data_IF_637115386716
#
_entry.id   IF_637115386716
#
_cell.length_a   1.000
_cell.length_b   1.000
_cell.length_c   1.000
_cell.angle_alpha   90.00
_cell.angle_beta   90.00
_cell.angle_gamma   90.00
#
_symmetry.space_group_name_H-M   'P 1'
#
loop_
_entity.id
_entity.type
_entity.pdbx_description
1 polymer ?
#
# COMPACT_ATOMS: atom_id res chain seq x y z
N UNK A 1 19.76 -54.15 -54.82
CA UNK A 1 18.72 -53.67 -54.31
C UNK A 1 18.97 -53.09 -53.24
N UNK A 2 18.67 -52.11 -53.15
CA UNK A 2 19.60 -51.20 -52.02
C UNK A 2 17.97 -51.04 -51.19
N UNK A 3 18.48 -51.13 -49.55
CA UNK A 3 17.10 -51.29 -48.72
C UNK A 3 17.21 -49.45 -48.13
N UNK A 4 16.71 -48.39 -48.38
CA UNK A 4 16.68 -47.00 -48.05
C UNK A 4 16.24 -47.05 -46.68
N UNK A 5 16.37 -46.81 -45.65
CA UNK A 5 16.70 -46.77 -44.27
C UNK A 5 16.32 -45.38 -44.11
N UNK A 6 15.02 -45.23 -43.88
CA UNK A 6 13.92 -43.98 -43.35
C UNK A 6 14.46 -43.86 -41.96
N UNK A 7 14.91 -42.54 -41.92
CA UNK A 7 15.47 -42.74 -39.94
C UNK A 7 14.66 -41.45 -39.77
N UNK A 8 13.70 -41.37 -39.05
CA UNK A 8 12.41 -39.83 -38.42
C UNK A 8 13.12 -40.06 -37.51
N UNK A 9 13.70 -38.77 -37.34
CA UNK A 9 14.01 -37.80 -36.37
C UNK A 9 12.94 -37.46 -35.76
N UNK A 10 12.31 -37.95 -34.15
CA UNK A 10 11.27 -37.15 -33.65
C UNK A 10 12.10 -35.88 -32.97
N UNK A 11 11.67 -35.25 -33.49
CA UNK A 11 12.12 -33.33 -32.76
C UNK A 11 11.28 -33.52 -31.36
N UNK A 12 11.47 -34.03 -29.96
CA UNK A 12 10.94 -33.66 -28.95
C UNK A 12 10.96 -31.92 -29.00
N UNK A 13 10.46 -31.44 -29.24
CA UNK A 13 10.52 -29.28 -29.10
C UNK A 13 9.82 -29.50 -27.74
N UNK A 14 11.14 -29.62 -26.48
CA UNK A 14 10.48 -29.21 -25.13
C UNK A 14 10.18 -27.68 -25.34
N UNK A 15 9.06 -27.38 -25.41
CA UNK A 15 8.40 -26.51 -25.11
C UNK A 15 8.92 -25.63 -23.50
N UNK A 16 10.02 -24.96 -23.47
CA UNK A 16 9.88 -24.47 -21.77
C UNK A 16 9.14 -23.44 -21.75
N UNK A 17 8.02 -23.88 -21.21
CA UNK A 17 7.57 -23.03 -20.01
C UNK A 17 7.72 -21.99 -19.50
N UNK A 18 7.76 -21.18 -20.44
CA UNK A 18 8.28 -19.74 -19.70
C UNK A 18 7.19 -19.12 -18.67
N UNK A 19 7.55 -19.65 -17.52
CA UNK A 19 6.87 -19.40 -16.19
C UNK A 19 7.21 -17.48 -16.09
N UNK A 20 5.62 -16.91 -16.21
CA UNK A 20 5.52 -16.04 -16.86
C UNK A 20 6.17 -15.23 -14.88
N UNK A 21 6.82 -14.51 -15.17
CA UNK A 21 7.89 -13.97 -14.19
C UNK A 21 6.53 -13.03 -13.85
N UNK A 22 5.72 -13.62 -12.55
CA UNK A 22 4.35 -12.59 -12.32
C UNK A 22 5.43 -11.21 -11.44
N UNK A 23 5.28 -10.35 -12.57
CA UNK A 23 5.88 -9.04 -12.42
C UNK A 23 6.20 -8.63 -10.79
N UNK A 24 6.98 -8.53 -9.99
CA UNK A 24 7.15 -8.44 -8.89
C UNK A 24 6.31 -6.84 -8.74
N UNK A 25 5.24 -6.85 -8.00
CA UNK A 25 4.81 -5.51 -7.64
C UNK A 25 6.16 -4.55 -7.08
N UNK A 26 6.12 -3.30 -7.70
CA UNK A 26 7.49 -2.52 -7.49
C UNK A 26 6.91 -1.33 -7.24
N UNK A 27 4.99 -0.97 -7.34
CA UNK A 27 4.79 0.32 -6.48
C UNK A 27 2.84 0.34 -6.11
N UNK A 28 2.62 1.00 -5.24
CA UNK A 28 1.35 0.69 -4.70
C UNK A 28 0.37 1.83 -5.62
N UNK A 29 -0.30 2.21 -6.26
CA UNK A 29 -1.40 3.00 -6.93
C UNK A 29 -2.33 3.03 -5.99
N UNK A 30 -2.48 4.40 -5.78
CA UNK A 30 -3.22 4.73 -4.13
C UNK A 30 -3.93 6.47 -5.00
N UNK A 31 -5.40 5.74 -5.34
CA UNK A 31 -6.07 6.96 -5.71
C UNK A 31 -7.16 7.09 -4.28
N UNK A 32 -6.37 8.70 -3.83
CA UNK A 32 -7.07 8.70 -2.50
C UNK A 32 -8.45 10.03 -3.15
N UNK A 33 -9.68 9.35 -3.01
CA UNK A 33 -10.77 10.44 -3.36
C UNK A 33 -10.71 11.48 -2.30
N UNK A 34 -11.08 12.81 -2.83
CA UNK A 34 -11.12 13.68 -1.71
C UNK A 34 -11.90 13.58 -0.78
N UNK A 35 -12.24 13.86 0.42
CA UNK A 35 -12.79 14.03 0.95
C UNK A 35 -13.52 14.68 1.28
N UNK A 36 -14.77 15.54 0.92
CA UNK A 36 -15.93 16.53 1.76
C UNK A 36 -16.78 16.29 2.65
N UNK A 37 -16.18 17.18 3.53
CA UNK A 37 -17.19 17.78 4.61
C UNK A 37 -18.07 18.48 4.12
N UNK A 38 -19.26 18.19 4.67
CA UNK A 38 -20.33 19.22 4.73
C UNK A 38 -20.34 20.26 5.54
N UNK A 39 -19.98 21.65 5.67
CA UNK A 39 -19.38 22.29 6.47
C UNK A 39 -20.83 23.39 6.09
N UNK A 40 -22.03 23.81 6.81
CA UNK A 40 -22.81 24.81 6.76
C UNK A 40 -23.32 24.31 5.09
N UNK A 41 -23.67 23.01 4.02
CA UNK A 41 -24.14 22.94 3.62
C UNK A 41 -23.37 23.33 2.32
N UNK A 42 -21.89 23.56 1.93
CA UNK A 42 -20.69 23.47 1.38
C UNK A 42 -20.21 22.24 1.31
N UNK A 43 -19.75 21.93 0.31
CA UNK A 43 -18.74 20.48 0.29
C UNK A 43 -17.43 21.53 0.58
N UNK A 44 -16.67 21.27 1.41
CA UNK A 44 -15.50 21.62 1.66
C UNK A 44 -14.75 20.04 1.34
N UNK A 45 -12.99 20.46 0.47
CA UNK A 45 -12.63 19.60 0.69
C UNK A 45 -11.20 19.33 1.85
N UNK A 46 -11.64 17.99 2.17
CA UNK A 46 -10.65 17.71 3.86
C UNK A 46 -9.09 17.73 3.76
N UNK A 47 -8.64 18.88 4.31
CA UNK A 47 -7.20 18.30 3.76
C UNK A 47 -6.48 17.35 5.14
N UNK A 48 -5.98 16.35 4.95
CA UNK A 48 -5.88 15.62 5.95
C UNK A 48 -4.67 15.85 6.99
N UNK A 49 -3.09 16.57 6.00
CA UNK A 49 -2.50 17.23 6.78
C UNK A 49 -1.50 17.67 5.58
N UNK A 50 -2.17 19.08 6.02
CA UNK A 50 -1.12 20.17 4.54
C UNK A 50 0.22 19.76 4.68
N UNK A 51 0.69 19.81 5.70
CA UNK A 51 2.48 19.90 5.68
C UNK A 51 3.04 18.94 5.09
N UNK A 52 2.36 17.51 5.13
CA UNK A 52 2.92 16.47 4.49
C UNK A 52 2.55 15.68 2.71
N UNK A 53 1.14 16.54 2.79
CA UNK A 53 0.40 16.33 1.92
C UNK A 53 1.12 16.28 -0.29
N UNK A 54 1.96 17.47 0.29
CA UNK A 54 2.77 17.37 -0.98
C UNK A 54 4.29 16.73 -0.91
N UNK A 55 4.46 16.46 0.62
CA UNK A 55 6.19 15.54 0.48
C UNK A 55 5.52 14.32 0.09
N UNK A 56 4.57 13.88 0.36
CA UNK A 56 3.79 12.10 0.25
C UNK A 56 3.71 12.18 -1.30
N UNK A 57 3.50 13.49 -2.15
CA UNK A 57 3.07 13.23 -3.76
C UNK A 57 4.30 13.14 -4.45
N UNK A 58 5.13 13.41 -4.05
CA UNK A 58 6.56 13.95 -4.54
C UNK A 58 7.50 12.39 -5.14
N UNK A 59 7.09 11.34 -4.48
CA UNK A 59 8.00 10.18 -4.67
C UNK A 59 9.43 10.40 -4.59
N UNK A 60 9.86 11.05 -3.91
CA UNK A 60 11.46 11.41 -3.65
C UNK A 60 11.94 11.14 -1.94
N UNK A 61 12.80 10.00 -2.18
CA UNK A 61 13.09 9.49 -0.60
C UNK A 61 13.54 10.88 0.21
N UNK A 62 13.77 12.12 -0.12
CA UNK A 62 13.96 12.86 0.96
C UNK A 62 12.79 14.10 0.98
N UNK A 63 11.97 13.94 0.86
CA UNK A 63 10.44 14.48 0.84
C UNK A 63 9.61 13.02 1.88
N UNK A 64 9.95 11.55 1.21
CA UNK A 64 9.47 10.26 2.42
C UNK A 64 10.11 11.11 3.99
N UNK A 65 11.54 10.81 3.77
CA UNK A 65 12.53 11.00 5.09
C UNK A 65 11.84 12.47 5.64
N UNK A 66 10.99 13.68 5.20
CA UNK A 66 10.86 15.11 5.62
C UNK A 66 9.26 14.24 6.05
N UNK A 67 8.72 13.91 5.48
CA UNK A 67 7.23 13.27 5.98
C UNK A 67 7.52 12.52 6.96
N UNK A 68 8.13 11.55 7.17
CA UNK A 68 8.30 10.64 8.10
C UNK A 68 8.65 11.15 9.09
N UNK A 69 9.79 12.56 9.74
CA UNK A 69 9.62 13.24 10.69
C UNK A 69 8.79 13.88 10.94
N UNK A 70 7.90 14.77 9.90
CA UNK A 70 7.06 15.49 10.51
C UNK A 70 6.09 14.61 11.62
N UNK A 71 5.57 13.23 10.93
CA UNK A 71 5.10 12.41 11.26
C UNK A 71 5.64 12.10 13.05
N UNK A 72 7.21 11.81 12.92
CA UNK A 72 7.31 11.77 14.27
C UNK A 72 6.79 12.85 15.41
N UNK A 73 7.39 13.60 15.08
CA UNK A 73 7.41 15.05 15.99
C UNK A 73 6.38 15.18 16.32
N UNK A 74 4.88 15.07 15.47
CA UNK A 74 3.39 15.35 15.81
C UNK A 74 2.38 14.21 15.84
N UNK A 75 3.24 13.27 15.91
CA UNK A 75 1.60 11.74 15.19
C UNK A 75 0.73 11.83 16.02
N UNK A 76 0.08 12.68 16.94
CA UNK A 76 -0.86 12.98 17.26
C UNK A 76 -1.80 13.47 16.03
N UNK A 77 -1.03 14.47 15.22
CA UNK A 77 -1.80 15.23 14.48
C UNK A 77 -2.23 14.13 13.11
N UNK A 78 -2.14 12.88 12.76
CA UNK A 78 -2.15 12.23 12.17
C UNK A 78 -3.27 11.43 12.02
N UNK A 79 -3.55 11.39 10.89
CA UNK A 79 -4.86 10.41 10.76
C UNK A 79 -4.21 9.02 10.29
N UNK A 80 -4.98 7.41 10.42
CA UNK A 80 -4.96 6.29 9.73
C UNK A 80 -4.65 6.30 8.49
N UNK A 81 -5.42 7.30 7.76
CA UNK A 81 -5.26 7.01 6.13
C UNK A 81 -3.75 8.04 5.67
N UNK A 82 -3.08 8.69 6.45
CA UNK A 82 -1.43 9.64 5.95
C UNK A 82 -0.74 8.19 6.20
N UNK A 83 -0.74 7.84 7.48
CA UNK A 83 -0.15 6.64 7.88
C UNK A 83 0.51 5.38 6.98
N UNK A 84 -1.28 5.23 6.37
CA UNK A 84 -1.03 3.87 4.98
C UNK A 84 -0.51 4.68 3.71
N UNK A 85 -0.89 5.84 3.17
CA UNK A 85 -0.05 6.38 2.51
C UNK A 85 1.61 6.45 2.35
N UNK A 86 2.20 6.65 3.78
CA UNK A 86 3.26 6.82 4.06
C UNK A 86 4.27 5.20 3.67
N UNK A 87 2.85 4.64 4.40
CA UNK A 87 3.49 3.12 3.98
C UNK A 87 3.59 3.17 2.56
N UNK A 88 2.92 3.10 1.81
CA UNK A 88 2.78 2.91 0.02
C UNK A 88 3.80 3.55 -0.18
N UNK A 89 4.03 4.57 0.13
CA UNK A 89 5.20 5.55 -0.19
C UNK A 89 6.57 5.05 -0.05
N UNK A 90 6.87 4.47 1.14
CA UNK A 90 8.06 3.31 1.51
C UNK A 90 8.16 2.05 0.79
N UNK A 91 7.01 1.25 0.39
CA UNK A 91 7.36 0.33 -0.15
C UNK A 91 7.51 0.67 -1.89
N UNK A 92 7.21 1.35 -2.43
CA UNK A 92 7.41 2.23 -3.84
C UNK A 92 9.26 2.52 -4.16
N UNK A 93 9.52 3.08 -2.51
CA UNK A 93 10.67 3.33 -2.81
C UNK A 93 11.84 2.33 -2.38
N UNK A 94 11.19 1.09 -1.88
CA UNK A 94 12.32 0.00 -1.62
C UNK A 94 12.42 -0.30 -0.19
N UNK A 95 11.76 0.52 0.64
CA UNK A 95 11.66 0.59 1.80
C UNK A 95 10.80 -0.42 2.54
N UNK A 96 11.02 -1.61 2.80
CA UNK A 96 9.97 -2.65 3.05
C UNK A 96 9.81 -2.96 4.05
N UNK A 97 11.04 -2.54 5.04
CA UNK A 97 10.90 -2.77 6.50
C UNK A 97 9.91 -1.62 7.15
N UNK A 98 9.99 -0.01 6.73
CA UNK A 98 9.25 0.92 7.09
C UNK A 98 7.82 1.31 6.39
N UNK A 99 7.56 0.40 5.50
CA UNK A 99 6.47 0.15 5.03
C UNK A 99 5.68 -0.52 5.98
N UNK A 100 6.36 -2.24 6.24
CA UNK A 100 5.11 -2.66 7.26
C UNK A 100 5.27 -2.27 8.78
N UNK A 101 6.33 -0.92 9.09
CA UNK A 101 6.42 -0.49 10.46
C UNK A 101 5.10 0.44 10.24
N UNK A 102 5.32 1.32 9.09
CA UNK A 102 3.99 2.40 9.05
C UNK A 102 2.59 1.79 8.78
N UNK A 103 2.62 0.64 7.88
CA UNK A 103 1.52 -0.27 7.81
C UNK A 103 0.69 -0.82 9.16
N UNK A 104 1.10 -0.83 10.04
CA UNK A 104 0.65 -1.86 11.33
C UNK A 104 0.58 -0.61 12.10
N UNK A 105 1.39 0.59 11.87
CA UNK A 105 0.85 1.81 12.73
C UNK A 105 -0.20 2.18 12.28
N UNK A 106 -0.57 2.52 11.31
CA UNK A 106 -1.91 2.87 10.43
C UNK A 106 -2.62 1.91 10.60
N UNK A 107 -2.97 0.38 10.69
CA UNK A 107 -3.89 -0.34 11.04
C UNK A 107 -4.50 -0.42 12.82
N UNK A 108 -2.82 -0.71 13.74
CA UNK A 108 -3.69 -0.56 14.56
C UNK A 108 -4.18 0.97 15.72
N UNK A 109 -3.79 2.26 14.79
CA UNK A 109 -4.34 4.04 14.67
C UNK A 109 -6.01 3.56 14.60
N UNK A 110 -6.22 2.84 13.64
CA UNK A 110 -7.55 2.86 12.80
C UNK A 110 -8.46 1.81 13.99
N UNK A 111 -8.19 1.01 14.23
CA UNK A 111 -8.68 -0.17 15.28
C UNK A 111 -9.25 1.21 16.50
N UNK A 112 -8.17 1.42 16.96
CA UNK A 112 -8.06 2.73 18.17
C UNK A 112 -9.33 3.78 18.03
N UNK A 113 -9.35 4.57 16.60
CA UNK A 113 -10.32 5.24 16.21
C UNK A 113 -11.26 4.34 16.62
N UNK A 114 -11.45 3.71 16.21
CA UNK A 114 -13.14 2.25 15.90
C UNK A 114 -13.54 2.44 17.84
N UNK A 115 -12.53 2.29 18.64
CA UNK A 115 -13.12 2.45 20.41
C UNK A 115 -13.52 3.73 20.66
N UNK A 116 -12.79 5.14 19.90
CA UNK A 116 -13.42 5.94 20.13
C UNK A 116 -14.57 6.71 19.63
N UNK A 117 -14.56 6.60 18.69
CA UNK A 117 -15.86 7.16 17.37
C UNK A 117 -16.57 6.12 16.62
N UNK A 118 -17.97 6.29 16.96
CA UNK A 118 -19.05 5.45 15.99
C UNK A 118 -18.66 4.93 14.95
N UNK A 119 -18.08 4.64 13.99
CA UNK A 119 -17.80 4.57 12.82
C UNK A 119 -19.13 4.15 11.90
N UNK A 120 -19.93 3.00 12.49
CA UNK A 120 -20.69 2.85 11.79
C UNK A 120 -22.12 4.11 11.52
N UNK A 121 -21.90 5.00 12.47
CA UNK A 121 -22.46 5.88 11.97
C UNK A 121 -22.05 6.53 10.60
N UNK A 122 -23.55 6.58 9.74
CA UNK A 122 -23.25 7.05 8.19
C UNK A 122 -22.74 8.19 7.87
N UNK A 123 -22.32 9.27 8.65
CA UNK A 123 -21.77 10.69 8.75
C UNK A 123 -19.92 9.85 8.14
N UNK A 124 -19.99 8.61 8.73
CA UNK A 124 -18.03 8.05 8.75
C UNK A 124 -18.15 6.93 7.93
N UNK A 125 -19.30 6.64 7.30
CA UNK A 125 -19.66 5.82 5.79
C UNK A 125 -18.00 6.21 5.27
N UNK A 126 -17.93 7.07 4.46
CA UNK A 126 -16.40 6.97 3.44
C UNK A 126 -15.29 7.06 4.37
N UNK A 127 -15.06 7.48 5.71
CA UNK A 127 -14.13 7.34 6.39
C UNK A 127 -13.62 5.74 6.68
N UNK A 128 -14.86 5.54 7.12
CA UNK A 128 -14.65 3.60 7.27
C UNK A 128 -14.46 2.92 6.00
N UNK A 129 -14.96 3.43 4.90
CA UNK A 129 -14.89 2.88 3.56
C UNK A 129 -13.57 2.87 2.83
N UNK A 130 -12.91 3.51 3.17
CA UNK A 130 -11.76 4.72 2.48
C UNK A 130 -10.39 3.81 3.62
N UNK A 131 -11.03 3.95 4.86
CA UNK A 131 -9.83 2.62 5.57
C UNK A 131 -9.47 1.43 5.11
N UNK A 132 -10.90 0.72 5.28
CA UNK A 132 -10.82 -0.49 4.21
C UNK A 132 -10.16 -0.93 3.05
N UNK A 133 -10.51 0.19 2.30
CA UNK A 133 -9.51 0.61 1.16
C UNK A 133 -8.57 0.23 1.13
N UNK A 134 -7.75 1.37 2.06
CA UNK A 134 -6.45 1.41 2.09
C UNK A 134 -5.99 -0.17 2.66
N UNK A 135 -6.66 -0.79 3.94
CA UNK A 135 -6.05 -1.86 4.70
C UNK A 135 -6.01 -2.67 3.50
N UNK A 136 -6.77 -3.09 2.36
CA UNK A 136 -6.90 -3.89 1.46
C UNK A 136 -5.74 -3.70 0.60
N UNK A 137 -5.81 -2.69 -0.18
CA UNK A 137 -4.50 -2.24 -1.22
C UNK A 137 -2.97 -2.54 -0.77
N UNK A 138 -2.89 -2.07 0.54
CA UNK A 138 -1.55 -1.98 1.12
C UNK A 138 -1.33 -3.08 1.73
N UNK A 139 -1.64 -4.10 2.34
CA UNK A 139 -1.69 -5.03 2.68
C UNK A 139 -1.66 -6.18 2.03
N UNK A 140 -2.22 -6.19 0.69
CA UNK A 140 -2.12 -7.48 -0.36
C UNK A 140 -0.89 -7.19 -0.76
N UNK A 141 -0.16 -5.92 -0.44
CA UNK A 141 1.42 -6.27 -0.97
C UNK A 141 2.35 -6.14 0.33
N UNK A 142 2.32 -5.80 1.10
CA UNK A 142 2.80 -5.56 2.40
C UNK A 142 3.09 -6.56 2.89
N UNK A 143 1.92 -7.25 3.53
CA UNK A 143 2.06 -8.44 4.60
C UNK A 143 2.57 -9.57 3.99
N UNK A 144 2.57 -10.00 2.17
CA UNK A 144 3.65 -11.39 2.08
C UNK A 144 5.01 -11.12 2.57
N UNK A 145 5.04 -9.67 2.54
CA UNK A 145 6.73 -9.16 2.96
C UNK A 145 6.99 -9.61 4.33
N UNK A 146 6.09 -9.25 5.29
CA UNK A 146 6.32 -8.94 6.40
C UNK A 146 6.20 -10.22 7.09
N UNK A 147 5.51 -11.98 6.44
CA UNK A 147 4.83 -12.71 7.30
C UNK A 147 5.66 -13.49 6.25
N UNK A 148 6.74 -13.34 5.47
CA UNK A 148 7.78 -14.21 4.57
C UNK A 148 8.98 -14.73 5.76
N UNK A 149 8.83 -14.05 6.76
CA UNK A 149 10.12 -13.57 7.73
C UNK A 149 9.92 -13.54 9.23
N UNK A 150 9.44 -14.56 9.80
CA UNK A 150 8.55 -14.84 11.12
C UNK A 150 9.52 -14.02 12.36
N UNK A 151 11.08 -14.17 12.10
CA UNK A 151 11.96 -12.98 13.01
C UNK A 151 11.37 -11.30 12.76
N UNK A 152 10.59 -10.86 11.44
CA UNK A 152 10.62 -9.92 11.52
C UNK A 152 9.38 -9.55 12.29
N UNK A 153 8.52 -10.70 12.78
CA UNK A 153 7.47 -10.04 13.44
C UNK A 153 7.18 -10.00 14.77
N UNK A 154 8.58 -10.60 15.68
CA UNK A 154 8.97 -10.28 17.32
C UNK A 154 9.71 -9.05 17.38
#
# INVERSE_FOLDING_TARGET
MKILRFLAALCFGAAAASAADAGKVTSIDIYVTPYYSANAGKAEHVKVYDKIDGLLKSGTLEDFKSAEKIVQDAPQMVTPMTLFVLSARAYDLGLRDEAVFWFYNAKNRAILLREVINLDDGRFFEVKSAIGAFIKLVGDVVNPYAFCDIKKQQ
#
